data_IF_262167497090
#
_entry.id   IF_262167497090
#
_cell.length_a   1.000
_cell.length_b   1.000
_cell.length_c   1.000
_cell.angle_alpha   90.00
_cell.angle_beta   90.00
_cell.angle_gamma   90.00
#
_symmetry.space_group_name_H-M   'P 1'
#
loop_
_entity.id
_entity.type
_entity.pdbx_description
1 polymer ?
#
# COMPACT_ATOMS: atom_id res chain seq x y z
N UNK A 1 9.04 38.29 17.37
CA UNK A 1 9.28 38.20 16.26
C UNK A 1 9.75 36.56 15.90
N UNK A 2 9.58 36.01 14.90
CA UNK A 2 10.03 34.76 14.61
C UNK A 2 11.46 34.61 14.07
N UNK A 3 12.53 33.51 15.10
CA UNK A 3 13.42 33.30 15.50
C UNK A 3 14.27 33.04 14.44
N UNK A 4 13.49 32.75 13.01
CA UNK A 4 14.32 32.33 12.03
C UNK A 4 14.86 33.21 11.34
N UNK A 5 16.14 33.10 10.98
CA UNK A 5 16.98 33.84 10.35
C UNK A 5 16.48 34.22 8.68
N UNK A 6 16.16 32.65 7.67
CA UNK A 6 15.65 32.14 6.78
C UNK A 6 14.27 33.19 6.25
N UNK A 7 13.29 32.79 7.11
CA UNK A 7 11.70 33.31 7.03
C UNK A 7 12.33 35.02 7.25
N UNK A 8 13.15 35.84 8.05
CA UNK A 8 13.13 37.34 8.20
C UNK A 8 14.27 37.69 6.81
N UNK A 9 15.12 37.20 6.39
CA UNK A 9 15.80 37.14 5.00
C UNK A 9 14.94 37.24 3.60
N UNK A 10 14.51 36.45 3.59
CA UNK A 10 13.51 36.27 2.27
C UNK A 10 11.90 36.83 2.37
N UNK A 11 11.64 36.92 3.58
CA UNK A 11 9.89 37.62 3.74
C UNK A 11 9.26 37.79 2.52
N UNK A 12 9.97 38.73 1.57
CA UNK A 12 9.49 40.16 0.31
C UNK A 12 9.33 38.72 -0.43
N UNK A 13 10.09 37.08 -0.72
CA UNK A 13 10.33 35.98 -1.70
C UNK A 13 9.25 35.42 -0.75
N UNK A 14 8.61 35.49 0.28
CA UNK A 14 8.14 34.29 0.68
C UNK A 14 6.18 34.48 0.60
N UNK A 15 5.69 33.63 -0.54
CA UNK A 15 4.12 34.29 -0.30
C UNK A 15 3.25 33.04 0.07
N UNK A 16 3.85 31.75 0.61
CA UNK A 16 2.85 31.05 1.71
C UNK A 16 3.82 30.40 2.71
N UNK A 17 3.47 30.15 3.75
CA UNK A 17 4.03 28.62 3.87
C UNK A 17 2.54 27.62 4.34
N UNK A 18 3.09 26.08 4.24
CA UNK A 18 2.37 25.02 4.50
C UNK A 18 3.16 23.78 4.94
N UNK A 19 2.26 23.15 5.46
CA UNK A 19 3.05 21.63 6.17
C UNK A 19 2.29 20.51 5.75
N UNK A 20 2.78 19.42 5.19
CA UNK A 20 2.39 18.58 4.27
C UNK A 20 2.71 17.06 4.30
N UNK A 21 2.35 16.20 4.64
CA UNK A 21 2.61 14.30 4.48
C UNK A 21 2.81 14.67 2.79
N UNK A 22 4.06 13.92 2.69
CA UNK A 22 4.85 13.81 1.34
C UNK A 22 3.75 12.33 1.16
N UNK A 23 5.00 11.55 1.29
CA UNK A 23 4.10 10.45 1.02
C UNK A 23 4.18 9.28 2.13
N UNK A 24 2.84 9.24 2.72
CA UNK A 24 2.46 8.37 3.45
C UNK A 24 2.38 7.08 3.32
N UNK A 25 3.05 6.02 3.85
CA UNK A 25 3.28 4.31 4.17
C UNK A 25 2.75 3.81 5.40
N UNK A 26 1.56 3.29 5.46
CA UNK A 26 1.46 2.47 6.48
C UNK A 26 1.47 0.56 6.43
N UNK A 27 2.13 -0.11 7.40
CA UNK A 27 2.09 -1.15 7.11
C UNK A 27 1.40 -1.92 8.06
N UNK A 28 0.85 -3.50 7.02
CA UNK A 28 -0.17 -3.65 7.81
C UNK A 28 0.12 -5.19 8.15
N UNK A 29 0.28 -5.58 9.69
CA UNK A 29 1.20 -7.29 9.98
C UNK A 29 -0.12 -7.75 10.68
N UNK A 30 0.01 -9.51 10.67
CA UNK A 30 -0.65 -10.07 12.08
C UNK A 30 0.25 -10.00 13.06
N UNK A 31 -0.47 -9.22 14.31
CA UNK A 31 0.84 -9.50 15.27
C UNK A 31 0.78 -10.86 15.60
N UNK A 32 0.11 -11.58 15.52
CA UNK A 32 -0.08 -13.09 15.76
C UNK A 32 1.38 -13.55 15.44
N UNK A 33 1.74 -13.63 13.94
CA UNK A 33 2.79 -14.30 13.91
C UNK A 33 4.14 -13.75 13.34
N UNK A 34 4.49 -12.87 14.14
CA UNK A 34 5.70 -12.46 14.93
C UNK A 34 6.21 -13.24 15.83
N UNK A 35 5.42 -13.77 16.45
CA UNK A 35 6.26 -15.50 17.03
C UNK A 35 6.09 -16.29 16.24
N UNK A 36 6.97 -17.23 15.83
CA UNK A 36 7.25 -18.40 15.25
C UNK A 36 6.58 -19.34 15.71
N UNK A 37 6.18 -19.37 17.29
CA UNK A 37 5.27 -20.22 18.14
C UNK A 37 4.08 -20.23 17.50
N UNK A 38 3.34 -18.85 17.42
CA UNK A 38 1.84 -18.22 17.23
C UNK A 38 1.48 -18.93 15.67
N UNK A 39 2.35 -18.78 14.64
CA UNK A 39 2.94 -19.52 13.17
C UNK A 39 2.10 -21.13 13.74
N UNK A 40 3.61 -21.67 14.11
CA UNK A 40 3.14 -23.12 14.86
C UNK A 40 1.27 -23.43 15.21
N UNK A 41 0.79 -22.54 15.84
CA UNK A 41 -0.13 -22.64 16.55
C UNK A 41 -1.22 -22.48 15.20
N UNK A 42 -1.24 -21.58 14.78
CA UNK A 42 -2.22 -21.18 13.84
C UNK A 42 -1.89 -22.53 12.92
N UNK A 43 -1.09 -22.85 12.17
CA UNK A 43 -1.30 -23.67 11.50
C UNK A 43 -1.93 -25.39 12.02
N UNK A 44 -1.92 -25.40 13.12
CA UNK A 44 -2.41 -26.38 14.28
C UNK A 44 -4.22 -26.13 14.08
N UNK A 45 -4.26 -25.10 14.61
CA UNK A 45 -5.58 -24.77 14.21
C UNK A 45 -6.19 -25.02 13.35
N UNK A 46 -5.23 -24.83 11.96
CA UNK A 46 -6.23 -25.12 10.68
C UNK A 46 -5.91 -26.71 10.36
N UNK A 47 -6.00 -27.49 11.50
CA UNK A 47 -5.84 -28.83 11.06
C UNK A 47 -4.66 -29.76 11.06
N UNK A 48 -3.28 -28.41 10.54
CA UNK A 48 -2.56 -29.42 9.84
C UNK A 48 -1.39 -29.84 10.89
N UNK A 49 -1.37 -30.97 10.80
CA UNK A 49 -0.23 -31.35 11.81
C UNK A 49 1.49 -31.48 11.10
N UNK A 50 1.06 -31.56 9.90
CA UNK A 50 2.35 -31.24 9.27
C UNK A 50 2.84 -29.64 9.36
N UNK A 51 4.08 -29.18 8.80
CA UNK A 51 4.14 -27.00 8.80
C UNK A 51 5.47 -27.87 7.95
N UNK A 52 4.66 -28.39 6.24
CA UNK A 52 5.56 -28.33 5.04
C UNK A 52 5.36 -26.59 4.63
N UNK A 53 6.61 -26.44 3.78
CA UNK A 53 6.02 -25.51 2.34
C UNK A 53 4.93 -26.12 1.82
N UNK A 54 4.95 -26.52 1.39
CA UNK A 54 3.38 -27.17 0.73
C UNK A 54 2.18 -27.09 1.70
N UNK A 55 2.09 -27.09 2.81
CA UNK A 55 1.02 -26.22 3.93
C UNK A 55 0.98 -25.07 3.99
N UNK A 56 2.30 -24.26 3.91
CA UNK A 56 2.35 -22.63 3.79
C UNK A 56 1.53 -22.51 2.51
N UNK A 57 1.84 -22.98 1.62
CA UNK A 57 1.21 -22.58 0.01
C UNK A 57 -0.20 -23.08 0.31
N UNK A 58 -0.83 -23.13 0.94
CA UNK A 58 -2.33 -23.33 0.74
C UNK A 58 -2.80 -22.10 1.02
N UNK A 59 -2.39 -21.59 1.96
CA UNK A 59 -3.40 -20.35 2.08
C UNK A 59 -2.30 -19.08 1.19
N UNK A 60 -1.30 -19.42 0.64
CA UNK A 60 -0.64 -18.48 -0.37
C UNK A 60 -1.78 -18.79 -1.80
N UNK A 61 -2.46 -20.00 -2.18
CA UNK A 61 -2.73 -20.03 -3.02
C UNK A 61 -4.89 -19.94 -3.20
N UNK A 62 -4.98 -20.04 -1.67
CA UNK A 62 -5.95 -19.49 -1.38
C UNK A 62 -6.30 -18.19 -1.45
N UNK A 63 -5.34 -17.11 -1.14
CA UNK A 63 -5.34 -15.79 -1.27
C UNK A 63 -5.09 -15.40 -2.93
N UNK A 64 -4.05 -15.92 -3.45
CA UNK A 64 -4.24 -15.82 -4.49
C UNK A 64 -5.20 -15.78 -5.59
N UNK A 65 -5.97 -17.17 -5.35
CA UNK A 65 -7.76 -17.54 -5.75
C UNK A 65 -8.73 -16.07 -5.66
N UNK A 66 -8.57 -15.85 -4.04
CA UNK A 66 -9.45 -14.53 -3.48
C UNK A 66 -9.13 -13.27 -4.65
N UNK A 67 -8.42 -12.87 -4.39
CA UNK A 67 -7.87 -11.29 -5.57
C UNK A 67 -7.97 -11.91 -6.96
N UNK A 68 -7.80 -13.05 -7.25
CA UNK A 68 -8.10 -13.31 -8.78
C UNK A 68 -9.37 -13.49 -8.65
N UNK A 69 -10.31 -13.62 -8.37
CA UNK A 69 -11.65 -13.34 -8.20
C UNK A 69 -12.41 -12.27 -7.94
N UNK A 70 -11.85 -11.63 -6.90
CA UNK A 70 -12.64 -10.38 -6.93
C UNK A 70 -11.82 -9.60 -8.20
N UNK A 71 -10.73 -9.47 -8.29
CA UNK A 71 -10.59 -8.99 -9.27
C UNK A 71 -11.41 -9.26 -10.95
N UNK A 72 -11.45 -10.15 -11.09
CA UNK A 72 -12.56 -11.09 -12.32
C UNK A 72 -13.96 -10.46 -11.82
N UNK A 73 -14.37 -10.33 -10.58
CA UNK A 73 -15.49 -9.71 -10.27
C UNK A 73 -16.30 -8.24 -10.53
N UNK A 74 -14.93 -7.36 -10.27
CA UNK A 74 -15.13 -6.35 -10.64
C UNK A 74 -14.39 -5.86 -11.86
N UNK A 75 -14.48 -6.54 -12.61
CA UNK A 75 -13.98 -6.04 -14.01
C UNK A 75 -12.49 -5.39 -14.09
N UNK A 76 -11.28 -5.46 -12.74
CA UNK A 76 -9.91 -5.10 -12.69
C UNK A 76 -8.70 -6.15 -13.17
N UNK A 77 -8.30 -5.34 -14.19
CA UNK A 77 -7.26 -5.98 -14.97
C UNK A 77 -6.16 -6.20 -14.02
N UNK A 78 -5.51 -7.44 -13.96
CA UNK A 78 -4.28 -8.27 -13.04
C UNK A 78 -3.37 -7.91 -14.43
N UNK A 79 -2.04 -7.19 -13.97
CA UNK A 79 -0.95 -7.07 -15.07
C UNK A 79 0.61 -8.06 -14.11
N UNK A 80 0.88 -8.44 -15.19
CA UNK A 80 2.61 -9.20 -14.69
C UNK A 80 3.69 -8.10 -14.95
N UNK A 81 4.27 -7.36 -13.82
CA UNK A 81 4.89 -6.26 -13.91
C UNK A 81 6.23 -6.17 -14.61
N UNK A 82 6.74 -7.40 -14.71
CA UNK A 82 8.33 -8.01 -15.14
C UNK A 82 8.13 -7.97 -16.70
N UNK A 83 6.86 -8.55 -16.96
CA UNK A 83 6.94 -8.53 -18.64
C UNK A 83 6.01 -7.16 -19.25
N UNK A 84 5.65 -5.97 -18.34
CA UNK A 84 5.64 -4.85 -18.73
C UNK A 84 6.41 -3.76 -19.12
N UNK A 85 7.27 -3.75 -18.07
CA UNK A 85 8.38 -2.44 -17.60
C UNK A 85 9.38 -3.04 -16.80
N UNK A 86 9.70 -4.20 -16.82
CA UNK A 86 10.75 -4.91 -15.56
C UNK A 86 12.09 -4.33 -15.70
N UNK A 87 12.60 -4.02 -14.68
CA UNK A 87 13.95 -3.55 -14.60
C UNK A 87 14.72 -1.85 -14.16
N UNK A 88 13.66 -1.20 -13.45
CA UNK A 88 14.30 0.23 -12.70
C UNK A 88 13.36 0.73 -11.88
N UNK A 89 13.72 1.07 -11.12
CA UNK A 89 12.98 1.72 -9.33
C UNK A 89 11.99 2.51 -10.30
N UNK A 90 10.95 2.77 -9.33
CA UNK A 90 10.17 4.36 -9.84
C UNK A 90 9.23 3.90 -11.12
N UNK A 91 9.39 3.02 -11.88
CA UNK A 91 8.62 2.58 -13.04
C UNK A 91 7.30 1.95 -12.98
N UNK A 92 6.96 1.32 -11.83
CA UNK A 92 5.29 1.08 -11.49
C UNK A 92 4.47 2.09 -11.39
N UNK A 93 4.57 3.06 -10.52
CA UNK A 93 4.25 4.49 -10.10
C UNK A 93 4.06 5.32 -11.58
N UNK A 94 5.30 5.04 -12.63
CA UNK A 94 5.07 6.02 -13.58
C UNK A 94 4.01 5.47 -14.69
N UNK A 95 4.24 3.62 -15.20
CA UNK A 95 3.62 3.23 -15.17
C UNK A 95 2.23 3.68 -15.22
N UNK A 96 1.54 3.09 -14.22
CA UNK A 96 0.14 3.45 -13.42
C UNK A 96 -0.30 4.65 -13.66
N UNK A 97 0.63 5.72 -13.85
CA UNK A 97 0.48 7.07 -14.15
C UNK A 97 -0.01 7.16 -15.32
N UNK A 98 0.80 7.18 -16.27
CA UNK A 98 0.33 6.95 -17.70
C UNK A 98 -0.31 6.13 -18.08
N UNK A 99 -1.05 5.28 -17.42
CA UNK A 99 -1.57 4.49 -18.46
C UNK A 99 -3.26 4.10 -17.97
N UNK A 100 -2.96 4.85 -16.71
CA UNK A 100 -4.55 4.52 -15.77
C UNK A 100 -4.90 5.92 -15.03
N UNK A 101 -4.21 6.49 -14.26
CA UNK A 101 -4.27 8.20 -13.63
C UNK A 101 -4.75 8.78 -14.62
N UNK A 102 -3.83 9.65 -15.50
CA UNK A 102 -3.56 10.44 -16.49
C UNK A 102 -5.29 10.52 -17.23
N UNK A 103 -6.00 9.49 -17.26
CA UNK A 103 -7.32 8.93 -18.26
C UNK A 103 -8.44 9.43 -17.15
N UNK A 104 -8.49 9.14 -15.96
CA UNK A 104 -9.40 9.44 -14.78
C UNK A 104 -9.80 10.58 -14.82
N UNK A 105 -11.37 10.88 -15.01
CA UNK A 105 -12.21 12.29 -14.66
C UNK A 105 -13.28 11.90 -13.82
N UNK A 106 -13.47 10.39 -13.26
CA UNK A 106 -14.59 9.89 -12.62
C UNK A 106 -14.61 10.64 -11.28
N UNK A 107 -15.81 10.30 -10.34
CA UNK A 107 -15.72 11.13 -9.00
C UNK A 107 -16.31 10.08 -8.36
N UNK A 108 -15.37 9.51 -6.85
CA UNK A 108 -15.34 8.81 -5.91
C UNK A 108 -14.37 7.41 -5.81
N UNK A 109 -14.95 6.40 -5.01
CA UNK A 109 -13.56 5.63 -5.36
C UNK A 109 -13.83 4.54 -6.10
N UNK A 110 -12.26 4.85 -6.76
CA UNK A 110 -12.27 3.72 -7.93
C UNK A 110 -11.08 2.95 -8.34
N UNK A 111 -10.88 1.67 -8.35
CA UNK A 111 -9.62 0.71 -8.62
C UNK A 111 -9.30 0.72 -9.72
N UNK A 112 -8.24 1.04 -10.36
CA UNK A 112 -7.89 1.10 -11.71
C UNK A 112 -7.13 -0.25 -11.87
N UNK A 113 -6.55 -1.06 -10.82
CA UNK A 113 -5.37 -2.08 -11.84
C UNK A 113 -4.85 -2.38 -10.53
N UNK A 114 -4.34 -3.97 -11.22
CA UNK A 114 -3.79 -4.82 -9.77
C UNK A 114 -2.29 -5.06 -10.74
N UNK A 115 -1.35 -4.55 -10.26
CA UNK A 115 0.29 -4.66 -10.62
C UNK A 115 0.76 -6.36 -9.72
N UNK A 116 0.97 -7.11 -10.73
CA UNK A 116 2.17 -8.09 -9.65
C UNK A 116 3.28 -7.96 -9.87
N UNK A 117 4.11 -8.61 -8.67
CA UNK A 117 6.00 -8.42 -8.89
C UNK A 117 6.34 -9.44 -8.06
N UNK A 118 7.47 -9.78 -8.07
CA UNK A 118 8.31 -10.65 -7.17
C UNK A 118 9.19 -10.35 -6.81
N UNK A 119 9.04 -10.32 -5.19
CA UNK A 119 10.09 -9.04 -4.77
C UNK A 119 10.95 -9.88 -2.94
N UNK A 120 11.98 -9.95 -3.00
CA UNK A 120 12.50 -10.35 -1.86
C UNK A 120 12.25 -9.86 -0.50
N UNK A 121 11.24 -10.31 0.09
CA UNK A 121 10.75 -10.46 1.23
C UNK A 121 11.16 -11.17 2.70
N UNK A 122 10.85 -10.45 3.45
CA UNK A 122 10.87 -11.61 4.91
C UNK A 122 9.80 -12.49 5.23
N UNK A 123 9.45 -13.63 5.33
CA UNK A 123 8.93 -14.43 5.25
C UNK A 123 9.04 -15.38 6.01
N UNK A 124 8.81 -16.61 5.65
CA UNK A 124 8.17 -18.21 6.96
C UNK A 124 8.65 -19.02 5.74
N UNK A 125 9.49 -20.44 6.18
CA UNK A 125 10.03 -21.17 5.54
C UNK A 125 9.97 -22.42 6.40
N UNK A 126 9.54 -23.81 5.55
CA UNK A 126 10.21 -24.96 6.50
C UNK A 126 11.24 -25.54 6.00
N UNK A 127 11.80 -25.78 7.37
CA UNK A 127 13.31 -27.26 7.05
C UNK A 127 12.88 -28.15 7.29
N UNK A 128 12.76 -29.74 6.53
CA UNK A 128 13.08 -30.88 6.87
C UNK A 128 14.45 -31.39 7.68
N UNK A 129 14.03 -32.21 8.72
CA UNK A 129 15.41 -32.61 9.14
C UNK A 129 15.34 -34.06 10.09
N UNK A 130 16.15 -35.12 9.60
CA UNK A 130 15.79 -36.27 10.23
C UNK A 130 16.78 -36.26 11.89
N UNK A 131 15.56 -36.91 12.59
CA UNK A 131 16.41 -37.07 14.40
C UNK A 131 17.20 -38.39 13.86
N UNK A 132 18.33 -38.40 14.84
CA UNK A 132 19.08 -39.73 15.05
C UNK A 132 17.94 -41.15 15.30
N UNK A 133 16.84 -41.13 15.64
CA UNK A 133 15.84 -42.32 15.30
C UNK A 133 15.44 -42.39 13.81
N UNK A 134 16.01 -41.42 12.99
CA UNK A 134 15.37 -41.24 11.50
C UNK A 134 14.03 -41.19 11.39
N UNK A 135 13.35 -40.73 12.34
CA UNK A 135 12.08 -39.72 12.01
C UNK A 135 12.12 -38.34 11.45
N UNK A 136 11.34 -37.96 10.67
CA UNK A 136 11.21 -36.83 9.96
C UNK A 136 10.72 -35.81 10.18
N UNK A 137 11.48 -34.81 10.84
CA UNK A 137 10.64 -33.43 11.57
C UNK A 137 10.73 -32.15 10.58
N UNK A 138 9.94 -31.00 10.64
CA UNK A 138 9.66 -29.84 10.15
C UNK A 138 9.85 -28.80 10.97
N UNK A 139 10.42 -28.04 10.82
CA UNK A 139 10.39 -26.43 12.09
C UNK A 139 10.75 -25.68 10.75
N UNK A 140 9.91 -24.23 11.41
CA UNK A 140 9.72 -23.38 10.67
C UNK A 140 10.54 -22.48 10.86
N UNK A 141 10.75 -21.46 10.08
CA UNK A 141 12.00 -20.43 10.50
C UNK A 141 12.16 -19.19 9.29
N UNK A 142 12.21 -18.28 10.03
CA UNK A 142 12.27 -16.80 9.49
C UNK A 142 13.34 -16.53 7.98
N UNK A 143 13.03 -16.61 6.94
CA UNK A 143 13.88 -16.11 5.85
C UNK A 143 13.62 -14.81 5.22
N UNK A 144 14.64 -14.33 3.77
CA UNK A 144 14.20 -13.77 2.84
C UNK A 144 13.92 -14.52 1.79
N UNK A 145 13.08 -14.52 1.15
CA UNK A 145 13.12 -15.18 -0.30
C UNK A 145 11.85 -14.31 -1.58
N UNK A 146 11.98 -14.98 -2.84
CA UNK A 146 11.01 -13.86 -3.83
C UNK A 146 9.95 -14.44 -3.35
N UNK A 147 8.95 -13.42 -3.30
CA UNK A 147 7.19 -13.61 -2.97
C UNK A 147 6.91 -12.61 -4.13
N UNK A 148 5.32 -13.16 -4.56
CA UNK A 148 4.73 -12.93 -5.48
C UNK A 148 3.74 -11.85 -4.28
N UNK A 149 4.13 -10.33 -5.05
CA UNK A 149 3.01 -9.08 -4.22
C UNK A 149 1.95 -8.79 -5.06
N UNK A 150 1.24 -8.63 -4.59
CA UNK A 150 -0.23 -7.50 -5.39
C UNK A 150 -0.02 -6.09 -4.95
N UNK A 151 0.03 -5.05 -5.69
CA UNK A 151 -0.56 -3.98 -5.89
C UNK A 151 -1.77 -3.20 -6.67
N UNK A 152 -2.69 -3.31 -5.32
CA UNK A 152 -3.89 -2.86 -6.19
C UNK A 152 -3.67 -1.39 -6.14
N UNK A 153 -3.42 -0.69 -7.02
CA UNK A 153 -4.07 0.83 -7.41
C UNK A 153 -5.27 1.30 -7.49
N UNK A 154 -5.81 2.62 -7.33
CA UNK A 154 -6.80 2.81 -7.16
C UNK A 154 -7.07 4.38 -6.68
N UNK A 155 -7.89 5.13 -6.63
CA UNK A 155 -8.38 6.46 -6.56
C UNK A 155 -9.25 6.49 -5.55
N UNK A 156 -8.91 7.08 -4.13
CA UNK A 156 -9.65 7.04 -3.10
C UNK A 156 -10.79 8.62 -3.23
N UNK A 157 -12.27 8.68 -2.73
CA UNK A 157 -12.46 9.53 -3.15
C UNK A 157 -12.32 10.80 -2.00
N UNK A 158 -11.85 10.20 -0.51
CA UNK A 158 -11.22 11.46 0.67
C UNK A 158 -9.41 11.49 0.25
N UNK A 159 -8.97 10.63 -0.20
CA UNK A 159 -7.22 10.63 -0.03
C UNK A 159 -7.19 11.08 -1.31
N UNK A 160 -7.82 11.09 -2.30
CA UNK A 160 -7.34 11.60 -3.89
C UNK A 160 -6.58 10.58 -4.40
N UNK A 161 -5.66 10.45 -5.43
CA UNK A 161 -4.85 9.33 -6.26
C UNK A 161 -3.88 9.44 -6.71
N UNK A 162 -3.12 9.33 -7.15
CA UNK A 162 -2.90 7.75 -6.72
C UNK A 162 -2.81 6.69 -5.68
N UNK A 163 -3.67 6.09 -5.28
CA UNK A 163 -3.30 5.37 -3.74
C UNK A 163 -3.07 4.00 -4.19
N UNK A 164 -2.41 2.98 -3.14
CA UNK A 164 -2.32 1.63 -3.18
C UNK A 164 -2.18 0.68 -2.28
N UNK A 165 -2.93 -0.71 -2.50
CA UNK A 165 -2.50 -1.36 -1.13
C UNK A 165 -1.97 -2.54 -1.80
N UNK A 166 -0.51 -2.87 -1.07
CA UNK A 166 -0.06 -3.81 -1.23
C UNK A 166 0.05 -4.48 -0.58
N UNK A 167 0.02 -6.08 -1.04
CA UNK A 167 -0.37 -7.37 -0.21
C UNK A 167 0.46 -8.16 -0.82
N UNK A 168 1.34 -8.95 0.30
CA UNK A 168 2.32 -9.68 0.11
C UNK A 168 1.76 -11.54 0.20
N UNK A 169 1.86 -12.19 -0.82
CA UNK A 169 0.85 -13.30 -1.12
C UNK A 169 1.43 -14.37 0.27
N UNK A 170 2.17 -14.21 0.51
CA UNK A 170 3.00 -15.73 1.52
C UNK A 170 3.03 -14.92 3.13
N UNK A 171 3.19 -16.10 3.95
CA UNK A 171 3.21 -16.14 5.43
C UNK A 171 4.21 -15.21 5.63
N UNK A 172 4.11 -14.30 6.68
CA UNK A 172 2.94 -13.72 7.38
C UNK A 172 1.83 -12.52 6.78
N UNK A 173 1.57 -12.63 5.51
CA UNK A 173 0.87 -11.33 4.49
C UNK A 173 1.41 -9.72 4.88
N UNK A 174 2.37 -9.63 4.93
CA UNK A 174 2.64 -8.46 5.33
C UNK A 174 1.76 -7.59 4.34
N UNK A 175 1.03 -6.51 4.62
CA UNK A 175 0.35 -5.21 3.85
C UNK A 175 1.13 -3.90 3.77
N UNK A 176 0.94 -3.11 2.75
CA UNK A 176 1.56 -1.68 2.49
C UNK A 176 0.74 -0.93 2.23
N UNK A 177 -0.38 -0.21 2.44
CA UNK A 177 -1.20 0.78 2.39
C UNK A 177 -0.25 2.05 2.06
N UNK A 178 -0.49 3.01 0.77
CA UNK A 178 0.02 4.14 0.46
C UNK A 178 -0.98 5.00 -0.12
N UNK A 179 -0.35 6.23 0.42
CA UNK A 179 -1.30 7.24 -0.52
C UNK A 179 -0.37 8.65 -0.40
N UNK A 180 -0.67 9.94 -1.48
CA UNK A 180 0.00 10.86 -1.32
C UNK A 180 -0.35 12.44 -0.78
N UNK A 181 -0.54 12.90 0.37
CA UNK A 181 -0.62 13.70 0.97
C UNK A 181 -0.82 15.72 0.32
N UNK A 182 -0.20 15.36 -0.54
CA UNK A 182 -0.08 16.47 -1.67
C UNK A 182 -1.43 16.42 -2.49
N UNK A 183 -1.67 15.10 -2.55
CA UNK A 183 -3.26 14.97 -3.68
C UNK A 183 -4.19 14.66 -2.39
N UNK A 184 -4.14 14.52 -1.68
CA UNK A 184 -5.15 14.71 -0.54
C UNK A 184 -5.51 16.43 -0.62
N UNK A 185 -4.51 17.23 -0.44
CA UNK A 185 -4.87 18.44 -0.67
C UNK A 185 -5.05 19.52 -2.11
N UNK A 186 -4.29 18.49 -2.76
CA UNK A 186 -5.13 18.68 -4.43
C UNK A 186 -6.78 18.06 -4.46
N UNK A 187 -6.82 17.53 -4.09
CA UNK A 187 -8.72 16.72 -4.13
C UNK A 187 -9.36 17.80 -2.87
N UNK A 188 -8.88 18.38 -2.09
CA UNK A 188 -9.50 19.47 -1.11
C UNK A 188 -9.57 20.60 -1.62
N UNK A 189 -8.86 21.25 -2.20
CA UNK A 189 -8.71 22.25 -3.09
C UNK A 189 -9.36 22.70 -4.02
N UNK A 190 -9.41 21.29 -5.08
CA UNK A 190 -10.16 20.74 -6.11
C UNK A 190 -11.92 21.04 -6.01
N UNK A 191 -12.29 20.35 -5.00
CA UNK A 191 -13.67 20.40 -4.16
C UNK A 191 -13.85 22.00 -3.93
N UNK A 192 -13.33 22.26 -2.69
CA UNK A 192 -13.37 24.00 -2.86
C UNK A 192 -13.64 25.22 -3.82
N UNK A 193 -13.25 24.69 -5.28
CA UNK A 193 -13.07 25.48 -6.57
C UNK A 193 -11.94 26.63 -6.23
N UNK A 194 -11.16 26.44 -5.38
CA UNK A 194 -9.57 27.16 -4.95
C UNK A 194 -8.95 27.12 -6.08
N UNK A 195 -7.92 27.81 -7.04
CA UNK A 195 -6.95 27.92 -8.00
C UNK A 195 -5.91 27.56 -7.19
N UNK A 196 -5.27 27.23 -7.70
CA UNK A 196 -3.61 26.61 -7.26
C UNK A 196 -2.52 26.13 -8.91
N UNK A 197 -1.25 26.32 -8.54
CA UNK A 197 -0.50 26.18 -9.31
C UNK A 197 0.63 25.11 -8.75
N UNK A 198 1.16 23.84 -9.15
CA UNK A 198 2.01 23.22 -8.79
C UNK A 198 3.47 23.23 -9.59
N UNK A 199 4.50 22.91 -9.32
CA UNK A 199 5.28 22.50 -9.81
C UNK A 199 6.10 21.10 -8.88
N UNK A 200 5.70 19.73 -9.58
CA UNK A 200 6.15 18.91 -8.92
C UNK A 200 5.29 18.73 -7.71
N UNK A 201 5.63 18.40 -6.46
CA UNK A 201 4.70 17.97 -5.43
C UNK A 201 4.52 19.20 -4.42
N UNK A 202 5.76 20.72 -4.80
CA UNK A 202 5.35 21.97 -4.76
C UNK A 202 4.02 22.86 -4.65
N UNK A 203 3.27 23.30 -4.32
CA UNK A 203 2.25 24.73 -4.48
C UNK A 203 3.21 25.49 -4.63
N UNK A 204 3.21 26.43 -5.76
CA UNK A 204 3.69 27.60 -6.47
C UNK A 204 2.80 28.72 -6.22
N UNK A 205 1.93 28.25 -6.21
CA UNK A 205 0.34 29.57 -6.05
C UNK A 205 -0.85 28.92 -5.31
N UNK A 206 -1.30 29.53 -4.65
CA UNK A 206 -2.88 28.97 -4.46
C UNK A 206 -3.15 30.66 -4.34
N UNK A 207 -4.81 30.45 -4.46
CA UNK A 207 -5.59 31.89 -4.10
C UNK A 207 -5.58 32.15 -3.34
N UNK A 208 -5.82 31.17 -2.04
CA UNK A 208 -6.58 31.28 -0.98
C UNK A 208 -5.88 30.31 -0.20
N UNK A 209 -4.20 30.72 0.58
CA UNK A 209 -3.16 29.48 1.12
C UNK A 209 -4.04 29.06 2.76
N UNK A 210 -4.99 29.84 3.26
CA UNK A 210 -5.75 29.46 4.74
C UNK A 210 -6.59 28.25 4.14
N UNK A 211 -7.09 28.08 3.24
CA UNK A 211 -7.79 26.44 2.87
C UNK A 211 -6.72 25.50 2.79
N UNK A 212 -5.47 25.78 1.86
CA UNK A 212 -4.67 24.97 1.74
C UNK A 212 -4.11 24.09 2.96
N UNK A 213 -3.87 25.66 4.19
CA UNK A 213 -3.21 24.90 4.93
C UNK A 213 -4.33 24.61 6.27
N UNK A 214 -5.72 24.44 6.15
CA UNK A 214 -6.94 24.12 6.78
C UNK A 214 -7.06 22.44 5.92
N UNK A 215 -6.72 21.86 4.72
CA UNK A 215 -6.79 20.97 4.52
C UNK A 215 -5.76 19.97 4.81
N UNK A 216 -4.38 20.40 5.04
CA UNK A 216 -3.41 19.81 5.58
C UNK A 216 -3.19 19.62 6.42
N UNK A 217 -3.84 20.20 7.71
CA UNK A 217 -4.33 20.05 9.04
C UNK A 217 -5.89 19.12 9.39
N UNK A 218 -5.87 18.57 8.55
CA UNK A 218 -7.56 17.54 8.63
C UNK A 218 -6.82 16.56 8.36
N UNK A 219 -6.06 16.28 7.64
CA UNK A 219 -5.24 14.92 7.08
C UNK A 219 -4.70 14.40 8.53
N UNK A 220 -5.42 13.70 9.49
CA UNK A 220 -4.77 12.59 10.46
C UNK A 220 -5.03 11.22 10.48
N UNK A 221 -4.61 10.95 11.50
CA UNK A 221 -4.63 9.04 11.86
C UNK A 221 -5.88 8.38 11.31
N UNK A 222 -7.00 8.76 12.26
CA UNK A 222 -8.37 8.55 12.39
C UNK A 222 -8.97 8.26 11.02
N UNK A 223 -9.01 10.17 10.33
CA UNK A 223 -9.50 9.81 8.83
C UNK A 223 -8.81 8.79 8.07
N UNK A 224 -7.54 8.29 8.30
CA UNK A 224 -6.65 7.27 7.29
C UNK A 224 -7.57 6.16 7.73
N UNK A 225 -7.23 5.78 8.84
CA UNK A 225 -7.65 4.50 9.53
C UNK A 225 -9.07 4.32 8.77
N UNK A 226 -10.15 5.75 9.34
CA UNK A 226 -11.50 4.93 8.18
C UNK A 226 -11.19 4.57 6.80
N UNK A 227 -10.41 5.48 6.09
CA UNK A 227 -10.16 4.99 4.66
C UNK A 227 -9.52 4.02 4.44
N UNK A 228 -8.39 3.01 5.31
CA UNK A 228 -7.97 1.69 5.18
C UNK A 228 -9.54 0.51 5.39
N UNK A 229 -10.28 1.13 6.34
CA UNK A 229 -11.45 -0.01 6.79
C UNK A 229 -12.67 0.20 5.42
N UNK A 230 -12.25 1.13 5.26
CA UNK A 230 -13.79 1.14 3.54
C UNK A 230 -13.03 0.67 2.69
N UNK A 231 -12.15 0.27 2.48
CA UNK A 231 -11.22 -0.54 1.77
C UNK A 231 -11.24 -2.62 2.05
N UNK A 232 -11.58 -1.94 3.24
CA UNK A 232 -11.32 -3.86 3.37
C UNK A 232 -12.26 -4.26 3.41
N UNK A 233 -14.11 -3.32 3.07
CA UNK A 233 -15.13 -4.09 2.39
C UNK A 233 -15.82 -4.95 1.25
N UNK A 234 -14.57 -4.45 -0.05
CA UNK A 234 -15.15 -4.74 -1.44
C UNK A 234 -13.85 -6.12 -1.66
N UNK A 235 -12.75 -5.96 -0.91
CA UNK A 235 -12.02 -6.74 -1.44
C UNK A 235 -11.49 -7.91 -0.51
N UNK A 236 -12.22 -7.98 0.57
CA UNK A 236 -11.55 -8.96 1.46
C UNK A 236 -13.03 -9.05 2.72
N UNK A 237 -14.26 -9.16 2.33
CA UNK A 237 -15.20 -9.99 2.80
C UNK A 237 -15.49 -10.62 1.82
N UNK A 238 -15.19 -12.36 2.48
CA UNK A 238 -15.24 -13.52 2.42
C UNK A 238 -16.62 -13.92 2.17
#
# INVERSE_FOLDING_TARGET
MNNNSFINQFSENIKFHYTCFDRVIIRGYIRNFFSMACVVLFLKAMGFSKKTNGVIRIFTDQLNSHISKQAERFGVQIHWWPSIGGGVNGAKQKFFENIYACKFEGQGNHVFCILTDKENVRTVASKEFITKKGKKHHVLYKCRKPVKQYYIYFHDSVLGGPCYLKISSYLPFPCEFYFNGHNYIKLQLDKKGVSYKMKENAFTHVSEPDVLNQAAKQINGQLVQQRIDYLDEPFFQV
#
